data_IF_613466380151
#
_entry.id   IF_613466380151
#
_cell.length_a   1.000
_cell.length_b   1.000
_cell.length_c   1.000
_cell.angle_alpha   90.00
_cell.angle_beta   90.00
_cell.angle_gamma   90.00
#
_symmetry.space_group_name_H-M   'P 1'
#
loop_
_entity.id
_entity.type
_entity.pdbx_description
1 polymer ?
#
# COMPACT_ATOMS: atom_id res chain seq x y z
N UNK A 1 -25.29 37.03 -1.88
CA UNK A 1 -24.85 36.11 -2.20
C UNK A 1 -23.88 35.62 -2.17
N UNK A 2 -23.47 34.51 -0.67
CA UNK A 2 -22.44 34.97 0.77
C UNK A 2 -21.82 33.42 0.80
N UNK A 3 -22.56 32.01 0.12
CA UNK A 3 -22.09 31.07 0.54
C UNK A 3 -21.98 30.13 -0.15
N UNK A 4 -20.86 29.45 -1.19
CA UNK A 4 -20.52 28.81 -2.31
C UNK A 4 -19.76 27.65 -2.22
N UNK A 5 -19.87 26.29 -2.95
CA UNK A 5 -19.42 25.35 -2.35
C UNK A 5 -17.99 26.02 -3.08
N UNK A 6 -17.99 26.33 -4.56
CA UNK A 6 -17.54 26.39 -5.52
C UNK A 6 -15.74 28.07 -5.27
N UNK A 7 -16.10 28.41 -3.71
CA UNK A 7 -15.25 29.57 -3.25
C UNK A 7 -14.48 28.41 -1.75
N UNK A 8 -14.95 27.71 -1.72
CA UNK A 8 -14.22 26.97 -0.63
C UNK A 8 -12.38 27.03 -1.37
N UNK A 9 -11.69 27.27 -0.15
CA UNK A 9 -9.73 27.23 -1.04
C UNK A 9 -9.90 25.57 -1.50
N UNK A 10 -9.06 25.55 -2.71
CA UNK A 10 -8.33 24.80 -3.16
C UNK A 10 -9.89 23.47 -4.04
N UNK A 11 -10.77 23.84 -3.65
CA UNK A 11 -11.83 23.07 -4.14
C UNK A 11 -11.90 23.01 -5.79
N UNK A 12 -11.82 23.87 -6.27
CA UNK A 12 -11.80 24.11 -8.27
C UNK A 12 -10.43 23.56 -8.66
N UNK A 13 -9.67 23.61 -7.80
CA UNK A 13 -7.97 23.07 -8.46
C UNK A 13 -8.20 21.62 -8.01
N UNK A 14 -8.47 21.22 -6.60
CA UNK A 14 -8.66 19.46 -6.36
C UNK A 14 -9.69 18.35 -7.47
N UNK A 15 -10.98 19.50 -7.57
CA UNK A 15 -12.03 18.34 -8.44
C UNK A 15 -11.46 18.76 -10.20
N UNK A 16 -11.12 19.92 -10.19
CA UNK A 16 -10.21 19.50 -11.48
C UNK A 16 -8.73 18.69 -12.06
N UNK A 17 -8.29 18.44 -11.35
CA UNK A 17 -7.20 17.25 -11.63
C UNK A 17 -8.00 15.40 -11.45
N UNK A 18 -9.63 15.94 -10.63
CA UNK A 18 -9.39 13.97 -10.98
C UNK A 18 -11.15 14.19 -11.61
N UNK A 19 -11.72 15.67 -12.07
CA UNK A 19 -12.69 15.03 -13.00
C UNK A 19 -11.51 15.04 -14.51
N UNK A 20 -12.74 14.07 -15.39
CA UNK A 20 -12.19 13.59 -16.84
C UNK A 20 -12.89 14.51 -17.72
N UNK A 21 -12.94 14.71 -19.22
CA UNK A 21 -13.52 15.73 -20.06
C UNK A 21 -15.18 14.84 -19.94
N UNK A 22 -15.24 13.51 -19.76
CA UNK A 22 -16.80 12.98 -19.78
C UNK A 22 -17.27 13.03 -18.13
N UNK A 23 -18.73 13.73 -18.48
CA UNK A 23 -19.64 14.22 -17.34
C UNK A 23 -19.44 13.04 -16.01
N UNK A 24 -18.86 13.09 -14.88
CA UNK A 24 -18.91 11.75 -13.80
C UNK A 24 -20.47 11.75 -14.09
N UNK A 25 -20.65 10.65 -13.59
CA UNK A 25 -22.15 9.98 -12.94
C UNK A 25 -22.33 10.20 -11.39
N UNK A 26 -21.45 9.99 -10.68
CA UNK A 26 -21.43 10.18 -9.37
C UNK A 26 -19.83 11.49 -8.77
N UNK A 27 -20.29 12.43 -7.91
CA UNK A 27 -19.31 13.03 -7.39
C UNK A 27 -19.58 13.42 -6.03
N UNK A 28 -18.58 12.98 -5.22
CA UNK A 28 -18.50 13.04 -3.81
C UNK A 28 -17.79 14.11 -3.33
N UNK A 29 -18.12 14.96 -1.79
CA UNK A 29 -17.11 16.22 -1.41
C UNK A 29 -17.57 16.21 0.12
N UNK A 30 -16.44 16.01 0.91
CA UNK A 30 -16.44 16.36 1.85
C UNK A 30 -15.80 17.68 2.53
N UNK A 31 -16.31 18.41 3.02
CA UNK A 31 -15.73 19.50 4.05
C UNK A 31 -15.15 18.89 5.29
N UNK A 32 -14.00 18.87 5.50
CA UNK A 32 -13.32 18.01 6.16
C UNK A 32 -13.50 18.98 7.68
N UNK A 33 -13.13 20.16 7.93
CA UNK A 33 -13.05 21.00 8.89
C UNK A 33 -14.79 20.97 9.48
N UNK A 34 -15.64 21.00 8.50
CA UNK A 34 -16.85 21.22 9.06
C UNK A 34 -17.71 19.82 9.25
N UNK A 35 -17.17 19.32 8.86
CA UNK A 35 -17.59 17.50 8.95
C UNK A 35 -17.19 17.35 10.58
N UNK A 36 -16.28 17.46 10.74
CA UNK A 36 -15.49 17.20 12.56
C UNK A 36 -16.06 18.64 13.47
N UNK A 37 -16.29 19.63 12.74
CA UNK A 37 -16.97 20.62 14.18
C UNK A 37 -18.70 20.36 14.07
N UNK A 38 -19.12 19.80 13.03
CA UNK A 38 -20.77 18.75 13.21
C UNK A 38 -20.41 17.96 14.21
N UNK A 39 -19.58 16.97 13.97
CA UNK A 39 -19.41 15.49 14.33
C UNK A 39 -18.93 15.49 16.29
N UNK A 40 -18.36 16.46 16.24
CA UNK A 40 -17.77 16.36 17.57
C UNK A 40 -18.84 17.20 18.66
N UNK A 41 -19.93 17.88 18.15
CA UNK A 41 -21.33 17.79 18.86
C UNK A 41 -21.67 16.77 19.41
N UNK A 42 -21.55 15.94 18.54
CA UNK A 42 -22.06 14.18 18.69
C UNK A 42 -21.71 13.34 19.65
N UNK A 43 -20.22 13.81 19.54
CA UNK A 43 -19.47 12.25 19.89
C UNK A 43 -18.21 12.94 20.74
N UNK A 44 -18.60 12.26 21.96
CA UNK A 44 -17.04 12.56 22.86
C UNK A 44 -16.09 11.32 22.78
N UNK A 45 -15.35 11.30 22.17
CA UNK A 45 -14.14 10.19 21.76
C UNK A 45 -13.04 11.45 21.18
N UNK A 46 -12.27 11.48 22.03
CA UNK A 46 -10.73 11.52 22.05
C UNK A 46 -10.05 10.99 20.69
N UNK A 47 -9.70 12.33 19.85
CA UNK A 47 -9.03 11.70 18.89
C UNK A 47 -7.27 11.33 18.85
N UNK A 48 -6.49 10.64 18.30
CA UNK A 48 -5.30 10.37 18.48
C UNK A 48 -4.34 11.77 18.16
N UNK A 49 -3.29 12.11 18.74
CA UNK A 49 -2.73 13.78 18.40
C UNK A 49 -2.27 13.43 16.82
N UNK A 50 -1.80 12.53 16.03
CA UNK A 50 -1.79 12.58 14.96
C UNK A 50 -3.21 12.42 13.66
N UNK A 51 -4.05 11.86 14.32
CA UNK A 51 -5.41 12.39 13.93
C UNK A 51 -5.77 13.84 13.62
N UNK A 52 -5.68 14.39 14.96
CA UNK A 52 -6.21 15.67 15.12
C UNK A 52 -5.31 16.92 13.89
N UNK A 53 -3.63 16.20 14.26
CA UNK A 53 -3.02 17.28 13.20
C UNK A 53 -3.59 16.84 11.86
N UNK A 54 -3.75 15.69 11.08
CA UNK A 54 -4.21 15.81 9.78
C UNK A 54 -5.71 16.56 10.01
N UNK A 55 -6.63 16.63 10.76
CA UNK A 55 -7.59 16.93 10.57
C UNK A 55 -7.72 18.07 10.46
N UNK A 56 -6.53 18.87 11.31
CA UNK A 56 -6.32 20.29 11.20
C UNK A 56 -5.64 21.27 10.49
N UNK A 57 -5.02 20.31 9.10
CA UNK A 57 -4.12 20.40 8.25
C UNK A 57 -5.12 20.45 6.56
N UNK A 58 -5.89 19.28 6.98
CA UNK A 58 -7.03 18.68 6.25
C UNK A 58 -8.16 19.94 5.92
N UNK A 59 -7.98 20.44 4.50
CA UNK A 59 -9.47 21.29 3.40
C UNK A 59 -10.56 20.38 3.22
N UNK A 60 -10.02 19.62 2.32
CA UNK A 60 -11.21 18.60 1.70
C UNK A 60 -10.90 17.47 1.07
N UNK A 61 -11.41 16.44 0.98
CA UNK A 61 -12.00 15.61 0.26
C UNK A 61 -12.71 15.30 -1.11
N UNK A 62 -12.22 14.73 -1.92
CA UNK A 62 -13.60 14.78 -3.33
C UNK A 62 -13.11 13.60 -4.22
N UNK A 63 -14.34 12.71 -4.73
CA UNK A 63 -14.60 11.54 -4.87
C UNK A 63 -15.14 12.02 -6.80
N UNK A 64 -14.73 11.44 -7.60
CA UNK A 64 -15.20 11.29 -9.04
C UNK A 64 -15.63 9.73 -9.47
N UNK A 65 -16.40 9.81 -9.87
CA UNK A 65 -16.78 8.48 -10.04
C UNK A 65 -17.59 8.54 -11.41
N UNK A 66 -16.68 7.58 -12.50
CA UNK A 66 -17.36 7.68 -13.71
C UNK A 66 -17.69 6.20 -14.59
N UNK A 67 -18.90 6.10 -15.11
CA UNK A 67 -18.95 5.22 -15.46
C UNK A 67 -18.19 4.71 -17.06
N UNK A 68 -17.29 3.53 -16.99
CA UNK A 68 -17.22 2.65 -18.05
C UNK A 68 -17.31 1.47 -18.58
N UNK A 69 -17.66 1.32 -19.65
CA UNK A 69 -18.45 0.30 -20.68
C UNK A 69 -18.04 -1.13 -20.01
N UNK A 70 -16.94 -1.67 -19.56
CA UNK A 70 -16.88 -2.66 -18.29
C UNK A 70 -16.55 -2.33 -17.37
N UNK A 71 -16.82 -1.41 -16.91
CA UNK A 71 -16.84 -0.86 -15.20
C UNK A 71 -17.16 0.24 -14.64
N UNK A 72 -16.67 0.41 -13.66
CA UNK A 72 -16.53 1.94 -13.12
C UNK A 72 -15.14 2.25 -12.59
N UNK A 73 -14.50 3.75 -12.63
CA UNK A 73 -13.29 4.11 -12.65
C UNK A 73 -13.87 5.21 -10.99
N UNK A 74 -12.86 5.11 -10.05
CA UNK A 74 -12.92 6.17 -9.07
C UNK A 74 -11.81 6.80 -9.06
N UNK A 75 -11.77 7.86 -9.12
CA UNK A 75 -10.86 9.15 -9.00
C UNK A 75 -11.02 10.02 -7.56
N UNK A 76 -9.77 9.72 -6.65
CA UNK A 76 -10.15 10.52 -5.67
C UNK A 76 -8.76 11.21 -5.15
N UNK A 77 -9.15 12.59 -4.47
CA UNK A 77 -8.09 13.66 -4.41
C UNK A 77 -8.73 13.65 -3.02
N UNK A 78 -7.46 14.29 -1.97
CA UNK A 78 -7.36 15.29 -0.44
C UNK A 78 -6.51 16.00 -0.50
N UNK A 79 -6.92 17.34 -0.40
CA UNK A 79 -6.21 18.53 0.18
C UNK A 79 -6.40 18.92 1.04
N UNK A 80 -5.18 19.73 1.84
CA UNK A 80 -4.51 20.62 2.92
C UNK A 80 -4.92 22.09 2.54
N UNK A 81 -4.98 22.56 4.04
CA UNK A 81 -5.80 24.13 3.93
C UNK A 81 -4.13 24.86 3.49
N UNK A 82 -5.19 26.57 3.12
CA UNK A 82 -3.53 26.82 2.76
C UNK A 82 -3.15 27.70 3.39
N UNK A 83 -1.30 27.48 3.47
CA UNK A 83 -0.75 27.45 4.59
C UNK A 83 -0.19 26.45 5.17
N UNK A 84 -0.89 25.03 5.12
CA UNK A 84 -0.19 23.75 6.01
C UNK A 84 1.19 24.15 6.24
N UNK A 85 1.60 23.63 7.31
CA UNK A 85 2.85 22.94 7.16
C UNK A 85 3.25 21.85 7.32
N UNK A 86 2.55 20.75 6.88
CA UNK A 86 2.71 19.77 5.74
C UNK A 86 2.75 19.53 4.71
N UNK A 87 3.09 19.03 4.10
CA UNK A 87 3.74 18.98 2.43
C UNK A 87 3.64 17.94 2.04
N UNK A 88 2.85 16.91 1.29
CA UNK A 88 3.39 15.96 0.53
C UNK A 88 4.49 15.97 -0.99
N UNK A 89 5.32 14.67 -0.20
CA UNK A 89 6.44 14.59 -1.80
C UNK A 89 5.49 14.33 -2.70
N UNK A 90 5.30 15.24 -3.81
CA UNK A 90 5.04 14.75 -4.88
C UNK A 90 5.65 14.19 -5.95
N UNK A 91 6.01 12.35 -5.24
CA UNK A 91 6.78 11.90 -6.62
C UNK A 91 6.20 10.33 -6.60
N UNK A 92 4.55 10.40 -7.86
CA UNK A 92 4.23 9.12 -8.51
C UNK A 92 4.92 8.88 -9.61
N UNK A 93 6.10 8.15 -9.92
CA UNK A 93 6.80 7.54 -10.79
C UNK A 93 6.53 6.20 -11.17
N UNK A 94 5.15 5.51 -10.56
CA UNK A 94 5.07 4.24 -11.10
C UNK A 94 4.53 4.54 -12.15
N UNK A 95 4.87 3.08 -13.37
CA UNK A 95 4.97 3.10 -14.29
C UNK A 95 4.11 1.32 -14.69
N UNK A 96 4.79 0.27 -14.97
CA UNK A 96 4.44 -0.81 -15.37
C UNK A 96 4.68 -2.28 -14.34
N UNK A 97 5.22 -1.93 -13.53
CA UNK A 97 5.29 -3.16 -12.65
C UNK A 97 4.05 -4.13 -11.90
N UNK A 98 2.87 -3.42 -11.88
CA UNK A 98 1.48 -3.96 -12.25
C UNK A 98 1.45 -4.40 -13.08
N UNK A 99 1.84 -4.58 -14.14
CA UNK A 99 1.59 -4.99 -15.86
C UNK A 99 2.04 -6.91 -15.53
N UNK A 100 3.23 -6.97 -14.40
CA UNK A 100 4.26 -7.99 -14.27
C UNK A 100 3.24 -9.12 -13.80
N UNK A 101 1.84 -8.69 -12.56
CA UNK A 101 1.12 -9.28 -12.33
C UNK A 101 0.36 -10.55 -12.85
N UNK A 102 0.11 -11.39 -12.08
CA UNK A 102 -0.66 -12.81 -13.06
C UNK A 102 -2.10 -11.99 -13.79
N UNK A 103 -2.85 -12.47 -14.65
CA UNK A 103 -3.88 -11.78 -14.51
C UNK A 103 -5.18 -12.53 -14.02
N UNK A 104 -4.58 -13.51 -13.13
CA UNK A 104 -6.12 -14.25 -12.28
C UNK A 104 -5.93 -13.43 -11.14
N UNK A 105 -5.24 -12.33 -11.04
CA UNK A 105 -5.12 -11.24 -9.43
C UNK A 105 -6.51 -10.93 -9.18
N UNK A 106 -7.23 -11.09 -8.14
CA UNK A 106 -8.31 -10.93 -7.53
C UNK A 106 -8.20 -9.28 -7.43
N UNK A 107 -7.51 -8.66 -7.30
CA UNK A 107 -7.16 -7.44 -6.61
C UNK A 107 -5.57 -6.93 -5.96
N UNK A 108 -5.47 -5.43 -6.29
CA UNK A 108 -4.08 -5.19 -6.29
C UNK A 108 -3.75 -3.70 -5.96
N UNK A 109 -2.81 -3.44 -4.99
CA UNK A 109 -2.33 -2.15 -4.60
C UNK A 109 -0.80 -1.71 -5.75
N UNK A 110 -0.63 -0.78 -6.15
CA UNK A 110 0.44 -0.42 -6.43
C UNK A 110 0.75 0.74 -6.55
N UNK A 111 2.39 1.16 -6.90
CA UNK A 111 2.68 2.84 -6.17
C UNK A 111 4.03 3.31 -7.02
N UNK A 112 4.70 4.58 -6.80
CA UNK A 112 6.05 4.47 -7.42
C UNK A 112 7.22 4.46 -6.31
N UNK A 113 6.90 4.22 -5.58
CA UNK A 113 7.66 4.37 -4.31
C UNK A 113 7.21 3.68 -3.04
N UNK A 114 7.64 2.39 -2.97
CA UNK A 114 7.37 1.65 -1.60
C UNK A 114 7.73 2.54 -0.58
N UNK A 115 8.58 2.81 0.07
CA UNK A 115 8.99 2.90 1.19
C UNK A 115 8.04 4.56 1.54
N UNK A 116 8.36 5.42 0.66
CA UNK A 116 7.17 6.53 0.76
C UNK A 116 5.70 6.24 0.84
N UNK A 117 5.46 5.15 0.08
CA UNK A 117 3.87 4.79 0.56
C UNK A 117 3.66 4.35 1.79
N UNK A 118 4.93 3.67 2.20
CA UNK A 118 4.89 3.07 3.75
C UNK A 118 4.89 3.88 4.72
N UNK A 119 5.29 4.84 4.60
CA UNK A 119 5.84 6.02 5.72
C UNK A 119 4.43 7.10 5.45
N UNK A 120 3.97 7.18 4.19
CA UNK A 120 2.78 8.28 4.14
C UNK A 120 1.60 7.18 4.90
N UNK A 121 1.41 6.10 4.53
CA UNK A 121 0.50 5.37 4.72
C UNK A 121 0.47 5.05 6.81
N UNK A 122 1.49 4.79 6.88
CA UNK A 122 1.65 4.37 8.70
C UNK A 122 1.30 5.82 9.48
N UNK A 123 2.07 7.17 8.84
CA UNK A 123 1.70 7.92 9.82
C UNK A 123 -0.12 8.87 9.57
N UNK A 124 -0.76 8.03 8.39
CA UNK A 124 -2.58 8.00 8.70
C UNK A 124 -3.24 7.00 8.17
N UNK A 125 -3.08 5.73 8.62
CA UNK A 125 -3.59 4.74 8.04
C UNK A 125 -5.03 4.88 8.41
N UNK A 126 -5.07 5.61 9.90
CA UNK A 126 -6.40 5.64 10.32
C UNK A 126 -7.86 6.27 9.89
N UNK A 127 -6.90 7.29 8.69
CA UNK A 127 -7.88 8.59 7.99
C UNK A 127 -8.25 7.74 6.59
N UNK A 128 -7.16 7.12 5.63
CA UNK A 128 -7.55 6.35 4.61
C UNK A 128 -8.52 5.61 4.59
N UNK A 129 -9.51 5.70 3.37
CA UNK A 129 -11.12 4.89 3.39
C UNK A 129 -10.40 3.66 2.92
N UNK A 130 -9.65 3.02 2.66
CA UNK A 130 -9.13 1.70 2.29
C UNK A 130 -7.89 1.31 3.53
N UNK A 131 -7.97 0.38 4.44
CA UNK A 131 -7.08 0.06 5.37
C UNK A 131 -6.45 -1.30 4.98
N UNK A 132 -6.03 -1.73 4.03
CA UNK A 132 -5.34 -2.92 3.82
C UNK A 132 -5.14 -3.39 4.88
N UNK A 133 -4.01 -3.15 5.93
CA UNK A 133 -3.72 -3.91 6.99
C UNK A 133 -3.37 -3.02 7.93
N UNK A 134 -3.14 -3.49 9.28
CA UNK A 134 -2.11 -2.44 10.19
C UNK A 134 -0.60 -2.44 10.04
N UNK A 135 -0.60 -1.04 10.35
CA UNK A 135 1.57 -0.94 9.87
C UNK A 135 2.08 -1.63 11.41
N UNK A 136 1.22 -1.27 12.72
CA UNK A 136 2.12 -1.39 13.76
C UNK A 136 2.05 -2.98 13.96
N UNK A 137 1.27 -3.92 13.64
CA UNK A 137 1.50 -5.04 13.66
C UNK A 137 2.10 -5.92 12.57
N UNK A 138 2.74 -5.15 11.06
CA UNK A 138 3.61 -5.51 10.72
C UNK A 138 5.18 -5.00 11.02
N UNK A 139 4.93 -3.57 11.58
CA UNK A 139 6.58 -3.75 12.59
C UNK A 139 6.52 -4.77 13.53
N UNK A 140 5.27 -5.19 14.50
CA UNK A 140 5.63 -5.87 15.76
C UNK A 140 5.88 -7.27 15.39
N UNK A 141 5.26 -8.02 14.16
CA UNK A 141 4.98 -8.81 14.38
C UNK A 141 6.59 -9.91 13.35
N UNK A 142 7.42 -8.47 12.31
CA UNK A 142 8.72 -8.84 12.37
C UNK A 142 9.40 -8.93 13.63
N UNK A 143 9.64 -7.85 14.34
CA UNK A 143 10.69 -7.53 15.32
C UNK A 143 10.11 -9.06 16.01
N UNK A 144 9.11 -8.97 16.85
CA UNK A 144 8.60 -9.89 17.96
C UNK A 144 9.15 -11.70 16.92
N UNK A 145 8.85 -12.26 15.82
CA UNK A 145 8.69 -13.33 15.09
C UNK A 145 10.53 -13.68 14.45
N UNK A 146 10.94 -12.76 14.25
CA UNK A 146 11.88 -12.74 13.12
C UNK A 146 13.38 -11.64 13.99
N UNK A 147 13.18 -11.02 14.88
CA UNK A 147 14.24 -10.15 15.29
C UNK A 147 14.74 -9.28 14.05
N UNK A 148 13.69 -8.65 13.44
CA UNK A 148 14.06 -7.94 12.54
C UNK A 148 13.57 -6.84 12.38
N UNK A 149 14.31 -5.24 12.08
CA UNK A 149 13.58 -3.87 12.13
C UNK A 149 12.83 -3.93 10.52
N UNK A 150 11.73 -3.92 10.07
CA UNK A 150 11.15 -3.59 8.97
C UNK A 150 11.29 -2.26 8.31
N UNK A 151 11.45 -1.13 8.98
CA UNK A 151 11.88 0.05 8.72
C UNK A 151 13.65 0.30 7.90
N UNK A 152 14.23 -0.86 9.42
CA UNK A 152 15.84 -0.25 9.10
C UNK A 152 15.97 -1.39 8.15
N UNK A 153 15.72 -2.41 8.16
CA UNK A 153 16.08 -3.43 7.50
C UNK A 153 15.60 -3.55 5.97
N UNK A 154 14.79 -3.39 5.75
CA UNK A 154 13.77 -3.42 4.59
C UNK A 154 13.45 -2.51 3.81
N UNK A 155 12.68 -1.09 4.59
CA UNK A 155 12.19 -0.07 3.61
C UNK A 155 13.43 0.25 2.74
N UNK A 156 14.77 0.57 3.34
CA UNK A 156 15.77 1.25 3.17
C UNK A 156 16.39 0.81 1.36
N UNK A 157 16.17 -0.32 1.00
CA UNK A 157 15.91 -0.28 -0.35
C UNK A 157 14.87 -0.84 -1.52
N UNK A 158 13.69 -0.46 -1.08
CA UNK A 158 12.34 -0.63 -1.71
C UNK A 158 12.17 0.99 -1.89
N UNK A 159 13.08 2.16 -2.38
CA UNK A 159 12.51 3.55 -3.14
C UNK A 159 11.99 3.50 -4.24
N UNK A 160 11.72 1.95 -5.09
CA UNK A 160 11.06 2.31 -6.42
C UNK A 160 9.76 1.70 -6.16
N UNK A 161 9.34 1.69 -7.13
CA UNK A 161 7.81 1.23 -7.62
C UNK A 161 7.56 -0.24 -7.01
N UNK A 162 6.51 -0.54 -7.07
CA UNK A 162 5.81 -1.68 -6.04
C UNK A 162 4.52 -2.00 -6.58
N UNK A 163 4.17 -3.29 -6.51
CA UNK A 163 2.93 -4.30 -6.94
C UNK A 163 2.37 -5.33 -5.94
N UNK A 164 1.43 -5.23 -5.00
CA UNK A 164 1.22 -5.94 -4.19
C UNK A 164 -0.48 -6.51 -4.90
N UNK A 165 -0.76 -8.03 -4.75
CA UNK A 165 -2.07 -8.31 -5.87
C UNK A 165 -2.18 -9.58 -4.38
N UNK A 166 -3.43 -10.09 -4.42
CA UNK A 166 -4.22 -11.02 -3.87
C UNK A 166 -4.03 -11.97 -5.21
N UNK A 167 -4.32 -13.13 -5.01
CA UNK A 167 -3.63 -14.01 -6.25
C UNK A 167 -4.53 -15.44 -6.27
N UNK A 168 -5.65 -16.31 -6.76
CA UNK A 168 -6.03 -17.60 -6.74
C UNK A 168 -4.84 -18.31 -6.37
N UNK A 169 -4.83 -19.42 -5.84
CA UNK A 169 -3.49 -20.35 -5.79
C UNK A 169 -4.54 -21.84 -6.90
N UNK A 170 -3.35 -22.16 -7.71
CA UNK A 170 -3.73 -23.16 -8.31
C UNK A 170 -4.26 -24.82 -7.79
N UNK A 171 -4.42 -25.53 -8.04
CA UNK A 171 -5.31 -27.07 -8.04
C UNK A 171 -4.88 -26.92 -6.45
N UNK A 172 -4.63 -28.40 -5.98
CA UNK A 172 -4.82 -28.38 -4.29
C UNK A 172 -3.94 -27.38 -3.51
N UNK A 173 -3.35 -26.67 -3.58
CA UNK A 173 -2.79 -25.88 -2.60
C UNK A 173 -4.28 -24.74 -2.51
N UNK A 174 -5.38 -24.35 -3.34
CA UNK A 174 -6.25 -24.05 -2.93
C UNK A 174 -7.23 -24.30 -1.51
N UNK A 175 -6.94 -25.66 -1.66
CA UNK A 175 -8.11 -26.55 -1.02
C UNK A 175 -7.37 -25.80 0.51
N UNK A 176 -6.16 -26.16 0.89
CA UNK A 176 -5.59 -25.29 2.10
C UNK A 176 -5.46 -23.78 2.27
N UNK A 177 -5.06 -23.23 1.13
CA UNK A 177 -5.03 -21.65 1.24
C UNK A 177 -5.77 -21.25 -0.09
N UNK A 178 -6.73 -20.75 -0.44
CA UNK A 178 -7.61 -20.73 -1.54
C UNK A 178 -6.67 -18.91 -2.28
N UNK A 179 -6.69 -18.30 -1.28
CA UNK A 179 -5.82 -16.84 -2.02
C UNK A 179 -4.41 -16.67 -1.27
N UNK A 180 -3.70 -16.61 -2.25
CA UNK A 180 -1.95 -16.30 -2.18
C UNK A 180 -1.84 -14.54 -1.84
N UNK A 181 -0.66 -14.21 -1.86
CA UNK A 181 -0.05 -12.75 -2.02
C UNK A 181 1.22 -13.37 -2.90
N UNK A 182 1.19 -12.14 -3.37
CA UNK A 182 2.25 -11.63 -4.70
C UNK A 182 2.75 -10.40 -4.40
N UNK A 183 4.07 -9.82 -3.98
CA UNK A 183 4.52 -8.45 -3.90
C UNK A 183 5.78 -8.66 -5.03
N UNK A 184 5.88 -7.83 -6.01
CA UNK A 184 7.12 -7.11 -6.84
C UNK A 184 7.59 -5.99 -6.29
N UNK A 185 8.25 -5.59 -5.67
CA UNK A 185 9.50 -3.93 -5.71
C UNK A 185 10.51 -4.12 -6.25
N UNK A 186 10.70 -3.02 -7.13
CA UNK A 186 11.61 -2.49 -7.77
C UNK A 186 12.88 -1.84 -6.83
N UNK A 187 13.91 -2.39 -6.42
CA UNK A 187 14.85 -1.82 -5.36
C UNK A 187 15.82 -0.30 -6.32
N UNK A 188 16.16 0.14 -5.19
CA UNK A 188 16.78 1.01 -5.25
C UNK A 188 18.37 0.90 -5.14
N UNK A 189 18.52 -0.37 -4.36
CA UNK A 189 20.00 -0.37 -4.11
C UNK A 189 19.76 -2.03 -3.87
N UNK A 190 20.41 -3.38 -5.21
CA UNK A 190 20.11 -4.52 -4.90
C UNK A 190 21.54 -4.67 -3.78
N UNK A 191 22.29 -4.47 -3.34
CA UNK A 191 23.44 -5.03 -2.86
C UNK A 191 22.59 -4.97 -1.19
N UNK A 192 22.16 -3.77 -0.95
CA UNK A 192 21.45 -3.60 0.75
C UNK A 192 19.98 -4.74 0.43
N UNK A 193 19.46 -4.84 -0.65
CA UNK A 193 18.19 -5.78 -0.88
C UNK A 193 18.88 -7.50 -0.51
N UNK A 194 19.85 -7.72 -1.46
CA UNK A 194 20.82 -8.83 -0.98
C UNK A 194 20.73 -9.38 0.42
N UNK A 195 21.31 -8.26 1.25
CA UNK A 195 21.97 -8.17 2.26
C UNK A 195 20.73 -8.62 3.43
N UNK A 196 19.48 -7.75 2.97
CA UNK A 196 18.61 -7.84 4.22
C UNK A 196 17.50 -9.05 3.74
N UNK A 197 17.65 -9.45 2.53
CA UNK A 197 17.15 -10.91 2.18
C UNK A 197 17.85 -11.88 2.52
N UNK A 198 19.02 -12.51 2.89
CA UNK A 198 19.51 -12.84 3.49
C UNK A 198 19.31 -13.12 4.77
N UNK A 199 19.85 -11.82 5.65
CA UNK A 199 19.38 -11.90 7.44
C UNK A 199 17.39 -12.65 7.52
N UNK A 200 16.95 -11.98 6.41
CA UNK A 200 15.56 -12.54 6.30
C UNK A 200 15.41 -14.19 6.07
N UNK A 201 16.74 -14.86 5.19
CA UNK A 201 16.33 -16.09 5.11
C UNK A 201 17.17 -16.65 6.60
N UNK A 202 17.94 -16.43 7.12
CA UNK A 202 18.78 -16.75 8.61
C UNK A 202 18.12 -16.31 9.54
N UNK A 203 16.85 -15.72 9.61
CA UNK A 203 15.75 -15.27 10.45
C UNK A 203 15.14 -16.35 10.51
N UNK A 204 14.51 -16.67 9.52
CA UNK A 204 13.38 -18.18 9.15
C UNK A 204 14.18 -19.19 9.33
N UNK A 205 15.51 -19.84 8.95
CA UNK A 205 15.68 -20.78 9.37
C UNK A 205 15.93 -21.08 10.61
N UNK A 206 16.42 -19.94 11.82
CA UNK A 206 16.35 -19.81 13.31
C UNK A 206 15.02 -19.96 13.96
N UNK A 207 14.07 -20.30 13.30
CA UNK A 207 12.52 -20.24 14.07
C UNK A 207 12.29 -21.93 14.04
N UNK A 208 13.47 -22.96 13.22
CA UNK A 208 13.36 -24.38 13.67
C UNK A 208 11.83 -24.89 12.91
N UNK A 209 11.13 -23.66 12.30
CA UNK A 209 9.53 -24.17 11.77
C UNK A 209 9.68 -24.06 10.30
N UNK A 210 10.40 -23.54 9.66
CA UNK A 210 10.54 -23.38 8.62
C UNK A 210 11.35 -24.02 7.90
N UNK A 211 11.16 -24.79 6.62
CA UNK A 211 12.04 -25.63 5.85
C UNK A 211 12.67 -24.48 4.78
N UNK A 212 14.01 -23.81 4.90
CA UNK A 212 14.42 -23.30 4.09
C UNK A 212 15.50 -23.44 2.57
N UNK A 213 14.97 -23.66 1.22
CA UNK A 213 14.93 -24.38 0.26
C UNK A 213 15.30 -23.66 -1.02
N UNK A 214 16.74 -23.54 -1.01
CA UNK A 214 17.16 -22.72 -2.73
C UNK A 214 16.56 -23.28 -4.39
N UNK A 215 16.54 -22.77 -5.04
CA UNK A 215 15.55 -23.44 -6.15
C UNK A 215 16.26 -22.35 -7.56
N UNK A 216 15.25 -22.43 -8.59
CA UNK A 216 15.70 -21.94 -9.42
C UNK A 216 13.75 -21.80 -10.15
N UNK A 217 13.62 -20.46 -10.73
CA UNK A 217 12.91 -20.04 -11.55
C UNK A 217 12.87 -19.29 -12.97
N UNK A 218 13.18 -19.95 -14.00
CA UNK A 218 13.58 -19.58 -15.32
C UNK A 218 15.22 -18.74 -15.28
N UNK A 219 15.71 -19.88 -14.37
CA UNK A 219 17.31 -19.89 -14.51
C UNK A 219 17.61 -18.79 -13.11
N UNK A 220 17.09 -18.21 -12.52
CA UNK A 220 16.74 -16.90 -12.07
C UNK A 220 17.15 -17.80 -10.52
N UNK A 221 17.84 -16.90 -9.33
CA UNK A 221 17.59 -18.62 -7.95
C UNK A 221 16.46 -17.70 -7.26
N UNK A 222 15.84 -19.17 -6.47
CA UNK A 222 14.48 -18.87 -5.46
C UNK A 222 14.90 -19.08 -4.29
N UNK A 223 14.75 -18.59 -3.45
CA UNK A 223 14.46 -19.03 -2.21
C UNK A 223 12.61 -19.54 -1.59
N UNK A 224 12.56 -21.06 -1.00
CA UNK A 224 11.48 -21.08 -0.76
C UNK A 224 11.45 -21.68 1.06
N UNK A 225 10.57 -21.21 2.12
CA UNK A 225 10.64 -21.38 3.04
C UNK A 225 9.00 -21.93 3.29
N UNK A 226 8.91 -23.49 3.42
CA UNK A 226 7.93 -24.10 3.76
C UNK A 226 7.96 -24.62 4.91
N UNK A 227 6.59 -24.39 5.57
CA UNK A 227 5.83 -24.54 6.96
C UNK A 227 5.51 -26.17 6.71
N UNK A 228 6.14 -27.34 7.29
CA UNK A 228 5.42 -28.91 6.87
C UNK A 228 3.94 -28.75 7.67
N UNK A 229 3.90 -28.18 8.32
CA UNK A 229 2.36 -28.44 9.30
C UNK A 229 1.10 -27.53 8.83
N UNK A 230 1.33 -26.57 8.05
CA UNK A 230 0.25 -25.75 7.59
C UNK A 230 0.16 -26.16 6.00
N UNK A 231 1.70 -26.42 5.28
CA UNK A 231 1.90 -26.78 3.90
C UNK A 231 2.07 -25.53 2.96
N UNK A 232 1.94 -24.29 3.97
CA UNK A 232 2.16 -23.04 3.56
C UNK A 232 3.39 -22.16 3.15
N UNK A 233 3.73 -21.94 1.88
CA UNK A 233 5.26 -21.61 1.18
C UNK A 233 5.21 -19.90 1.30
N UNK A 234 6.59 -19.49 1.65
CA UNK A 234 6.68 -18.33 0.88
C UNK A 234 7.98 -18.30 -0.14
N UNK A 235 7.75 -18.16 -1.77
CA UNK A 235 8.72 -17.84 -2.34
C UNK A 235 9.52 -16.35 -2.55
N UNK A 236 10.69 -16.13 -1.99
CA UNK A 236 11.42 -15.17 -2.83
C UNK A 236 12.31 -14.95 -3.80
N UNK A 237 12.70 -14.47 -4.70
CA UNK A 237 13.70 -14.14 -5.69
C UNK A 237 13.86 -13.01 -6.68
N UNK A 238 14.10 -12.82 -7.32
CA UNK A 238 14.71 -11.86 -8.54
C UNK A 238 13.62 -12.28 -10.09
N UNK A 239 12.45 -11.27 -10.23
CA UNK A 239 12.52 -11.26 -11.79
C UNK A 239 13.92 -11.21 -12.71
N UNK A 240 14.68 -10.09 -12.31
CA UNK A 240 15.40 -9.23 -13.00
C UNK A 240 16.67 -8.46 -12.11
N UNK A 241 17.33 -7.91 -12.74
CA UNK A 241 18.75 -7.47 -11.84
C UNK A 241 17.74 -6.94 -10.52
N UNK A 242 16.97 -5.64 -10.83
CA UNK A 242 15.97 -4.97 -9.98
C UNK A 242 14.88 -5.05 -9.69
N UNK A 243 14.18 -5.89 -9.70
CA UNK A 243 12.93 -6.54 -9.53
C UNK A 243 12.83 -7.61 -7.89
N UNK A 244 12.53 -6.94 -7.28
CA UNK A 244 12.74 -8.70 -6.00
C UNK A 244 11.16 -8.95 -6.20
N UNK A 245 10.75 -10.23 -6.11
CA UNK A 245 9.24 -10.56 -5.84
C UNK A 245 9.39 -11.59 -4.56
N UNK A 246 7.91 -11.64 -3.72
CA UNK A 246 7.61 -12.24 -3.00
C UNK A 246 6.35 -12.95 -3.45
N UNK A 247 6.18 -14.48 -3.13
CA UNK A 247 4.82 -14.90 -2.62
C UNK A 247 4.72 -15.57 -1.77
N UNK A 248 3.47 -15.53 -1.14
CA UNK A 248 2.63 -16.29 -0.14
C UNK A 248 1.70 -17.36 -0.53
N UNK A 249 1.94 -19.04 -0.32
CA UNK A 249 0.70 -19.69 -0.96
C UNK A 249 0.83 -20.98 -0.31
#
# INVERSE_FOLDING_TARGET
>A
MKTSLARTPGYANALGQIQQPVRPFLTLYRNVPGSITSAAKNFDRSLSQSKQEWIDQAQGWATVANLQEDGIELRNIAWLKPGSKRKFAAKNEAKSLHTKLPKSALAMISGGNFNQFWQDYRQDYITYPVQPFDPNLVNKGIQDSLGLNWEKDFLSWMKGEFAIAMVPMPGDAAQKMPIGIMALVKTNDRRAAEISLKQLDDAMIGQQRYKVIPGKFNNEPIVNWSDPTTGTTVTRGWLNDNIAFFSLG
#
